data_IF_463367273946
#
_entry.id   IF_463367273946
#
_cell.length_a   1.000
_cell.length_b   1.000
_cell.length_c   1.000
_cell.angle_alpha   90.00
_cell.angle_beta   90.00
_cell.angle_gamma   90.00
#
_symmetry.space_group_name_H-M   'P 1'
#
loop_
_entity.id
_entity.type
_entity.pdbx_description
1 polymer ?
#
# COMPACT_ATOMS: atom_id res chain seq x y z
N UNK A 1 16.02 22.52 7.20
CA UNK A 1 14.69 23.07 6.67
C UNK A 1 13.27 22.41 7.57
N UNK A 2 12.75 23.59 8.25
CA UNK A 2 11.15 23.25 8.89
C UNK A 2 10.23 22.12 7.80
N UNK A 3 9.28 21.93 8.70
CA UNK A 3 8.41 21.42 7.74
C UNK A 3 7.94 21.88 6.42
N UNK A 4 7.40 23.22 7.03
CA UNK A 4 6.24 24.29 5.97
C UNK A 4 7.88 24.59 4.58
N UNK A 5 8.85 24.05 4.90
CA UNK A 5 10.13 24.62 4.14
C UNK A 5 10.54 23.56 3.01
N UNK A 6 10.56 22.31 3.73
CA UNK A 6 10.19 21.06 3.35
C UNK A 6 9.29 20.99 2.39
N UNK A 7 7.72 21.29 2.52
CA UNK A 7 7.22 21.19 1.48
C UNK A 7 7.10 21.96 0.22
N UNK A 8 7.15 23.42 0.61
CA UNK A 8 7.03 24.32 -0.38
C UNK A 8 8.29 23.69 -1.54
N UNK A 9 9.56 23.74 -0.95
CA UNK A 9 10.69 23.51 -1.92
C UNK A 9 10.54 21.77 -2.91
N UNK A 10 9.97 20.67 -2.35
CA UNK A 10 9.19 20.31 -3.06
C UNK A 10 8.29 20.09 -4.05
N UNK A 11 7.59 20.86 -3.72
CA UNK A 11 6.46 21.44 -4.44
C UNK A 11 7.04 22.20 -5.75
N UNK A 12 8.13 23.27 -5.53
CA UNK A 12 8.89 24.01 -6.61
C UNK A 12 9.50 23.16 -7.22
N UNK A 13 10.18 21.88 -6.74
CA UNK A 13 10.81 21.39 -7.30
C UNK A 13 9.94 20.42 -8.44
N UNK A 14 9.19 19.65 -8.04
CA UNK A 14 8.24 19.05 -8.75
C UNK A 14 7.66 19.89 -10.08
N UNK A 15 7.01 20.99 -9.76
CA UNK A 15 7.04 21.98 -10.82
C UNK A 15 7.55 22.37 -11.59
N UNK A 16 9.23 22.50 -11.36
CA UNK A 16 9.95 22.81 -12.27
C UNK A 16 10.16 21.26 -13.52
N UNK A 17 10.26 20.21 -12.80
CA UNK A 17 10.45 18.95 -14.36
C UNK A 17 8.89 18.96 -15.10
N UNK A 18 8.04 20.16 -15.31
CA UNK A 18 6.95 20.05 -15.72
C UNK A 18 6.32 21.34 -16.59
N UNK A 19 6.66 21.81 -17.53
CA UNK A 19 6.69 23.12 -18.47
C UNK A 19 5.48 23.58 -18.32
N UNK A 20 4.36 22.62 -18.25
CA UNK A 20 2.58 22.82 -17.99
C UNK A 20 2.43 23.24 -16.76
N UNK A 21 3.99 23.30 -16.38
CA UNK A 21 3.10 24.04 -14.30
C UNK A 21 3.93 24.90 -14.22
N UNK A 22 4.92 25.59 -15.19
CA UNK A 22 5.91 26.33 -14.78
C UNK A 22 5.16 27.67 -13.94
N UNK A 23 3.93 28.09 -14.73
CA UNK A 23 3.45 29.87 -14.23
C UNK A 23 2.63 28.89 -12.94
N UNK A 24 2.32 27.98 -12.07
CA UNK A 24 1.55 27.34 -10.98
C UNK A 24 1.84 28.37 -9.80
N UNK A 25 0.57 28.97 -9.01
CA UNK A 25 1.14 29.46 -7.92
C UNK A 25 0.84 28.43 -6.47
N UNK A 26 1.48 28.57 -5.92
CA UNK A 26 1.95 27.20 -5.07
C UNK A 26 0.90 28.49 -3.59
N UNK A 27 -0.44 27.72 -3.23
CA UNK A 27 -1.06 28.33 -2.32
C UNK A 27 -0.52 27.99 -1.16
N UNK A 28 -0.71 29.71 0.02
CA UNK A 28 -0.93 29.85 1.09
C UNK A 28 -0.57 28.91 1.95
N UNK A 29 -2.21 28.57 2.01
CA UNK A 29 -2.72 27.27 2.98
C UNK A 29 -1.74 26.61 2.84
N UNK A 30 -1.21 25.52 4.12
CA UNK A 30 -0.76 24.15 4.59
C UNK A 30 -1.43 23.12 3.76
N UNK A 31 -2.68 22.91 4.64
CA UNK A 31 -3.77 21.65 3.99
C UNK A 31 -3.62 21.68 2.11
N UNK A 32 -3.81 23.04 1.50
CA UNK A 32 -3.40 22.87 0.16
C UNK A 32 -2.34 22.87 -0.50
N UNK A 33 -1.20 22.92 0.07
CA UNK A 33 -0.38 22.82 -0.04
C UNK A 33 0.39 21.05 -0.31
N UNK A 34 -0.60 20.65 0.72
CA UNK A 34 -0.14 19.20 0.74
C UNK A 34 -0.99 18.45 0.31
N UNK A 35 -2.01 18.92 -0.90
CA UNK A 35 -3.08 18.14 -1.42
C UNK A 35 -2.22 18.74 -3.13
N UNK A 36 -1.79 19.69 -3.09
CA UNK A 36 -0.39 20.21 -4.15
C UNK A 36 0.36 19.18 -4.64
N UNK A 37 1.08 19.22 -3.52
CA UNK A 37 2.37 17.97 -3.17
C UNK A 37 2.20 16.51 -3.77
N UNK A 38 0.42 16.38 -2.67
CA UNK A 38 0.56 14.41 -3.17
C UNK A 38 0.11 14.67 -4.75
N UNK A 39 -0.68 15.55 -5.25
CA UNK A 39 -1.50 15.75 -6.66
C UNK A 39 -0.04 15.60 -7.41
N UNK A 40 1.28 16.27 -7.22
CA UNK A 40 2.16 16.13 -8.00
C UNK A 40 3.27 14.95 -8.00
N UNK A 41 3.40 14.79 -7.37
CA UNK A 41 4.01 13.31 -6.19
C UNK A 41 2.90 11.59 -7.43
N UNK A 42 1.73 12.04 -7.11
CA UNK A 42 1.14 11.13 -8.23
C UNK A 42 1.05 11.19 -9.44
N UNK A 43 1.17 12.51 -9.96
CA UNK A 43 1.02 12.32 -11.43
C UNK A 43 2.53 12.23 -12.00
N UNK A 44 3.38 11.96 -11.30
CA UNK A 44 4.91 12.37 -11.53
C UNK A 44 5.11 10.85 -12.39
N UNK A 45 5.78 11.02 -13.55
CA UNK A 45 6.42 9.72 -14.28
C UNK A 45 7.65 8.82 -13.66
N UNK A 46 7.97 7.54 -13.46
CA UNK A 46 8.98 7.13 -12.72
C UNK A 46 10.50 7.63 -13.89
N UNK A 47 11.29 8.49 -12.92
CA UNK A 47 12.57 9.17 -13.43
C UNK A 47 13.04 9.51 -12.67
N UNK A 48 14.47 9.13 -13.04
CA UNK A 48 15.77 10.10 -11.88
C UNK A 48 15.48 11.44 -11.36
N UNK A 49 15.71 11.31 -9.94
CA UNK A 49 15.21 12.32 -8.91
C UNK A 49 16.90 12.77 -8.32
N UNK A 50 16.90 14.12 -8.18
CA UNK A 50 18.29 14.47 -7.67
C UNK A 50 18.08 13.96 -5.98
N UNK A 51 19.29 13.60 -6.20
CA UNK A 51 19.57 13.15 -4.73
C UNK A 51 19.25 14.02 -3.15
N UNK A 52 19.54 14.98 -3.52
CA UNK A 52 19.35 16.37 -2.97
C UNK A 52 17.69 16.13 -2.31
N UNK A 53 16.54 16.16 -3.77
CA UNK A 53 15.36 15.94 -3.55
C UNK A 53 15.33 14.87 -2.36
N UNK A 54 14.94 13.78 -2.64
CA UNK A 54 14.75 12.62 -1.82
C UNK A 54 15.24 12.58 -0.84
N UNK A 55 16.64 13.33 -0.02
CA UNK A 55 16.90 13.87 1.29
C UNK A 55 15.76 14.63 2.05
N UNK A 56 15.32 15.47 1.12
CA UNK A 56 14.48 17.04 1.39
C UNK A 56 13.60 15.67 1.58
N UNK A 57 12.70 14.97 0.97
CA UNK A 57 11.36 14.20 1.01
C UNK A 57 11.46 13.53 1.74
N UNK A 58 12.41 12.71 2.61
CA UNK A 58 12.58 11.78 3.27
C UNK A 58 12.23 11.93 4.67
N UNK A 59 12.92 13.48 5.13
CA UNK A 59 12.61 13.87 6.24
C UNK A 59 11.53 14.74 5.77
N UNK A 60 10.63 14.67 4.97
CA UNK A 60 9.57 15.53 5.33
C UNK A 60 8.39 14.18 5.39
N UNK A 61 8.41 13.14 4.66
CA UNK A 61 7.59 11.54 5.33
C UNK A 61 8.02 11.10 6.05
N UNK A 62 9.42 10.87 6.60
CA UNK A 62 9.44 10.36 8.05
C UNK A 62 8.80 11.51 9.12
N UNK A 63 8.53 12.45 9.37
CA UNK A 63 8.26 13.16 10.05
C UNK A 63 6.46 13.41 9.95
N UNK A 64 5.87 13.75 9.00
CA UNK A 64 4.19 13.32 8.72
C UNK A 64 3.83 11.84 9.45
N UNK A 65 4.83 10.32 8.58
CA UNK A 65 4.49 9.61 9.68
C UNK A 65 4.49 9.38 10.64
N UNK A 66 5.47 9.59 11.38
CA UNK A 66 5.54 10.03 12.42
C UNK A 66 3.73 10.83 13.49
N UNK A 67 4.36 12.25 12.98
CA UNK A 67 2.99 12.71 13.28
C UNK A 67 1.52 12.35 13.40
N UNK A 68 1.45 11.22 12.08
CA UNK A 68 0.17 10.11 12.13
C UNK A 68 -0.30 9.06 13.24
N UNK A 69 1.20 8.95 13.63
CA UNK A 69 1.42 7.94 15.36
C UNK A 69 1.73 6.55 14.42
N UNK A 70 2.46 5.88 14.84
CA UNK A 70 3.27 4.44 14.72
C UNK A 70 2.14 3.65 15.33
N UNK A 71 1.96 2.37 14.80
CA UNK A 71 0.99 1.26 15.97
C UNK A 71 1.95 0.42 15.54
N UNK A 72 2.22 -0.56 16.52
CA UNK A 72 2.69 -1.53 16.61
C UNK A 72 2.30 -2.91 16.21
N UNK A 73 2.29 -4.40 16.50
CA UNK A 73 1.95 -5.56 17.31
C UNK A 73 1.75 -5.31 18.40
N UNK A 74 2.60 -4.88 19.15
CA UNK A 74 2.01 -4.85 20.54
C UNK A 74 0.51 -3.83 21.19
N UNK A 75 0.67 -3.03 20.49
CA UNK A 75 -1.17 -2.01 20.66
C UNK A 75 -1.82 -2.77 19.23
N UNK A 76 -1.94 -4.14 18.96
CA UNK A 76 -2.99 -5.00 18.58
C UNK A 76 -3.20 -5.66 19.43
N UNK A 77 -4.26 -6.49 19.37
CA UNK A 77 -5.12 -7.87 20.27
C UNK A 77 -5.12 -9.00 19.40
N UNK A 78 -4.38 -9.98 19.24
CA UNK A 78 -4.65 -11.18 18.54
C UNK A 78 -6.52 -11.39 18.87
N UNK A 79 -7.03 -11.95 17.64
CA UNK A 79 -8.20 -12.52 17.85
C UNK A 79 -7.94 -14.27 17.89
N UNK A 80 -7.40 -14.44 17.04
CA UNK A 80 -7.02 -15.51 17.69
C UNK A 80 -5.41 -16.01 17.05
N UNK A 81 -4.38 -17.11 18.00
CA UNK A 81 -3.00 -17.18 17.47
C UNK A 81 -2.67 -16.58 16.15
N UNK A 82 -1.60 -15.93 16.25
CA UNK A 82 -1.14 -15.39 14.87
C UNK A 82 -1.94 -14.20 13.83
N UNK A 83 -3.62 -14.45 14.26
CA UNK A 83 -4.42 -13.89 13.79
C UNK A 83 -4.37 -12.24 14.47
N UNK A 84 -4.75 -11.47 13.65
CA UNK A 84 -5.49 -9.80 14.23
C UNK A 84 -6.31 -8.94 13.04
N UNK A 85 -7.21 -8.35 13.89
CA UNK A 85 -7.43 -7.49 13.03
C UNK A 85 -7.41 -6.10 13.04
N UNK A 86 -7.00 -5.06 12.70
CA UNK A 86 -7.24 -3.85 13.10
C UNK A 86 -7.94 -2.74 11.97
N UNK A 87 -8.52 -1.71 12.78
CA UNK A 87 -8.82 -0.85 11.81
C UNK A 87 -8.30 0.83 12.16
N UNK A 88 -8.01 0.91 10.61
CA UNK A 88 -7.31 2.40 10.72
C UNK A 88 -6.86 2.70 9.04
N UNK A 89 -5.03 3.21 9.17
CA UNK A 89 -4.89 3.57 8.15
C UNK A 89 -3.12 2.63 7.75
N UNK A 90 -3.28 1.86 7.45
CA UNK A 90 -2.34 0.32 7.05
C UNK A 90 -0.91 1.55 7.03
N UNK A 91 -0.87 2.71 6.50
CA UNK A 91 0.62 3.00 6.35
C UNK A 91 1.35 3.81 8.04
N UNK A 92 -0.03 3.64 8.51
CA UNK A 92 0.86 3.63 10.34
C UNK A 92 1.60 2.17 11.35
N UNK A 93 1.28 1.40 10.25
CA UNK A 93 1.37 0.09 10.91
C UNK A 93 3.08 -0.46 10.65
N UNK A 94 3.96 -0.27 12.30
CA UNK A 94 5.10 -0.88 12.41
C UNK A 94 5.26 -2.66 12.11
N UNK A 95 5.22 -3.22 10.95
CA UNK A 95 5.04 -4.45 11.18
C UNK A 95 5.82 -5.22 9.68
N UNK A 96 6.54 -6.01 9.40
CA UNK A 96 7.66 -6.85 8.60
C UNK A 96 7.20 -6.44 7.14
N UNK A 97 5.90 -6.55 6.56
CA UNK A 97 5.47 -5.98 5.75
C UNK A 97 3.85 -5.47 5.59
N UNK A 98 3.68 -4.48 4.78
CA UNK A 98 1.93 -4.07 4.56
C UNK A 98 1.67 -4.49 3.01
N UNK A 99 0.80 -5.05 3.21
CA UNK A 99 -0.02 -5.45 1.09
C UNK A 99 -0.42 -4.29 0.53
N UNK A 100 0.23 -4.24 -0.26
CA UNK A 100 -0.54 -2.93 -1.66
C UNK A 100 -1.62 -3.81 -2.79
N UNK A 101 -2.74 -3.50 -2.68
CA UNK A 101 -3.23 -3.71 -4.03
C UNK A 101 -3.39 -2.57 -5.18
N UNK A 102 -2.30 -3.38 -5.95
CA UNK A 102 -1.73 -2.22 -6.90
C UNK A 102 -2.42 -2.76 -7.95
N UNK A 103 -2.44 -2.09 -9.21
CA UNK A 103 -2.45 -2.52 -10.84
C UNK A 103 -1.49 -3.32 -11.32
N UNK A 104 -1.64 -3.65 -12.21
CA UNK A 104 -1.07 -4.71 -13.23
C UNK A 104 -0.06 -3.64 -13.74
N UNK A 105 -0.22 -2.30 -13.82
CA UNK A 105 1.27 -1.48 -13.73
C UNK A 105 2.26 -0.93 -12.82
N UNK A 106 1.72 -1.54 -11.66
CA UNK A 106 2.74 -1.83 -10.36
C UNK A 106 3.64 -0.06 -9.96
N UNK A 107 3.38 0.67 -10.85
CA UNK A 107 4.05 2.09 -10.56
C UNK A 107 2.89 3.11 -9.45
N UNK A 108 2.15 1.94 -8.95
CA UNK A 108 1.16 3.17 -7.91
C UNK A 108 0.36 4.07 -8.92
N UNK A 109 -1.11 4.50 -8.15
CA UNK A 109 -1.81 5.55 -8.71
C UNK A 109 -1.29 6.40 -9.33
N UNK A 110 -1.56 6.92 -10.65
CA UNK A 110 -1.92 8.36 -11.08
C UNK A 110 -2.75 9.16 -10.77
N UNK A 111 -3.55 8.84 -10.34
CA UNK A 111 -4.58 9.58 -9.82
C UNK A 111 -4.56 10.93 -8.74
N UNK A 112 -4.50 11.79 -8.97
CA UNK A 112 -4.17 12.78 -7.83
C UNK A 112 -4.84 12.59 -6.90
N UNK A 113 -4.57 12.47 -5.85
CA UNK A 113 -5.07 12.65 -4.43
C UNK A 113 -6.54 11.72 -4.49
N UNK A 114 -6.38 10.42 -5.00
CA UNK A 114 -7.36 8.92 -5.29
C UNK A 114 -7.32 8.21 -3.92
N UNK A 115 -8.28 8.20 -3.53
CA UNK A 115 -9.22 7.33 -1.83
C UNK A 115 -8.92 6.16 -2.29
N UNK A 116 -7.60 5.63 -3.41
CA UNK A 116 -7.08 4.09 -3.18
C UNK A 116 -5.96 3.86 -2.32
N UNK A 117 -5.39 2.51 -2.19
CA UNK A 117 -4.72 2.19 -0.68
C UNK A 117 -3.83 2.10 -1.53
N UNK A 118 -3.44 2.18 -2.64
CA UNK A 118 -2.08 2.31 -3.51
C UNK A 118 -1.63 3.28 -3.62
N UNK A 119 -3.03 4.47 -3.69
CA UNK A 119 -2.53 5.93 -3.93
C UNK A 119 -1.65 6.49 -2.58
N UNK A 120 -2.55 6.13 -1.37
CA UNK A 120 -1.73 6.08 0.26
C UNK A 120 -0.57 5.35 0.13
N UNK A 121 -0.56 4.24 -0.33
CA UNK A 121 0.87 3.26 0.34
C UNK A 121 2.19 3.92 -0.62
N UNK A 122 1.94 4.89 -1.77
CA UNK A 122 3.25 5.13 -2.74
C UNK A 122 3.15 7.05 -2.24
N UNK A 123 2.12 7.42 -1.70
CA UNK A 123 2.29 8.64 -1.14
C UNK A 123 3.28 8.98 0.08
N UNK A 124 3.08 7.59 1.11
CA UNK A 124 3.45 7.93 2.05
C UNK A 124 4.99 7.37 2.36
N UNK A 125 5.40 6.26 0.94
CA UNK A 125 6.52 5.90 1.03
C UNK A 125 7.64 6.59 0.48
N UNK A 126 7.13 7.27 -0.32
CA UNK A 126 8.15 8.32 -1.32
C UNK A 126 8.10 7.78 -2.90
N UNK A 127 8.61 8.71 -3.63
CA UNK A 127 8.72 8.42 -4.96
C UNK A 127 9.58 7.73 -5.61
N UNK A 128 10.61 7.14 -4.68
CA UNK A 128 11.42 6.04 -4.49
C UNK A 128 10.98 4.41 -4.98
N UNK A 129 9.22 4.61 -4.57
CA UNK A 129 9.00 2.86 -4.33
C UNK A 129 8.56 3.16 -5.75
N UNK A 130 8.03 3.87 -6.51
CA UNK A 130 7.39 4.04 -8.17
C UNK A 130 8.47 3.80 -8.42
N UNK A 131 9.75 4.62 -8.64
CA UNK A 131 10.45 4.10 -9.34
C UNK A 131 11.57 2.98 -9.01
N UNK A 132 11.11 2.46 -8.04
CA UNK A 132 11.80 0.31 -7.63
C UNK A 132 10.82 -0.13 -8.90
N UNK A 133 9.66 -0.21 -8.62
CA UNK A 133 8.30 -0.81 -8.69
C UNK A 133 8.82 -0.36 -10.87
N UNK A 134 9.21 0.43 -11.13
CA UNK A 134 9.41 0.87 -12.37
C UNK A 134 10.58 0.41 -12.91
N UNK A 135 11.80 -0.44 -12.17
CA UNK A 135 12.87 -0.82 -12.73
C UNK A 135 12.53 -2.27 -12.66
N UNK A 136 11.80 -2.90 -11.92
CA UNK A 136 11.76 -4.61 -11.75
C UNK A 136 10.52 -4.47 -13.10
N UNK A 137 9.46 -3.69 -13.27
CA UNK A 137 8.76 -3.73 -14.41
C UNK A 137 9.77 -3.91 -15.77
N UNK A 138 10.20 -3.03 -15.78
CA UNK A 138 11.51 -2.66 -17.14
C UNK A 138 12.21 -4.09 -17.36
N UNK A 139 12.61 -4.53 -16.12
CA UNK A 139 12.99 -6.05 -16.21
C UNK A 139 12.30 -7.09 -16.50
N UNK A 140 11.07 -7.38 -16.19
CA UNK A 140 9.99 -8.11 -16.59
C UNK A 140 9.44 -7.82 -17.89
N UNK A 141 9.24 -6.83 -18.39
CA UNK A 141 9.08 -6.82 -19.42
C UNK A 141 7.60 -7.19 -20.20
N UNK A 142 6.96 -7.44 -19.36
CA UNK A 142 5.04 -7.28 -19.02
C UNK A 142 4.85 -6.39 -17.60
N UNK A 143 3.21 -6.39 -18.00
CA UNK A 143 2.57 -6.25 -16.93
C UNK A 143 2.62 -7.55 -16.03
N UNK A 144 1.96 -6.85 -14.58
CA UNK A 144 1.97 -8.02 -13.56
C UNK A 144 0.42 -8.56 -13.74
N UNK A 145 0.70 -10.16 -13.88
CA UNK A 145 -0.82 -11.04 -13.72
C UNK A 145 -1.41 -10.71 -12.51
N UNK A 146 -2.55 -10.60 -12.69
CA UNK A 146 -3.62 -10.72 -11.64
C UNK A 146 -3.43 -11.69 -10.83
N UNK A 147 -3.41 -12.02 -9.44
CA UNK A 147 -2.84 -13.02 -8.55
C UNK A 147 -1.54 -13.23 -8.34
N UNK A 148 -0.61 -12.33 -8.41
CA UNK A 148 0.64 -12.75 -8.60
C UNK A 148 1.52 -11.31 -7.42
N UNK A 149 2.72 -11.88 -6.55
CA UNK A 149 3.24 -10.65 -5.64
C UNK A 149 4.37 -10.47 -6.15
N UNK A 150 4.56 -9.55 -5.70
CA UNK A 150 6.24 -8.87 -5.89
C UNK A 150 6.66 -8.23 -4.41
N UNK A 151 7.67 -8.02 -3.92
CA UNK A 151 8.14 -7.20 -2.35
C UNK A 151 9.33 -5.97 -3.16
N UNK A 152 9.15 -5.27 -2.59
CA UNK A 152 9.65 -3.97 -2.42
C UNK A 152 10.60 -3.55 -0.90
N UNK A 153 11.43 -3.13 -0.76
CA UNK A 153 11.52 -1.98 0.57
C UNK A 153 10.21 -1.01 0.68
N UNK A 154 9.78 -0.72 2.11
CA UNK A 154 8.57 0.79 2.36
C UNK A 154 9.35 1.80 2.38
N UNK A 155 10.74 2.08 1.96
CA UNK A 155 11.02 3.73 1.99
C UNK A 155 10.78 4.65 3.15
N UNK A 156 10.14 5.19 3.41
CA UNK A 156 9.86 6.44 4.36
C UNK A 156 8.39 5.42 5.38
N UNK A 157 7.77 4.61 5.02
CA UNK A 157 6.68 3.50 5.56
C UNK A 157 7.26 2.88 7.09
N UNK A 158 6.53 3.14 7.94
CA UNK A 158 6.90 2.39 9.40
C UNK A 158 7.52 0.63 9.26
N UNK A 159 6.34 0.01 8.13
CA UNK A 159 7.12 -1.09 7.74
C UNK A 159 8.36 -1.55 7.19
N UNK A 160 8.64 -2.81 7.29
CA UNK A 160 10.21 -3.17 6.29
C UNK A 160 9.79 -3.23 5.20
N UNK A 161 8.63 -3.52 4.66
CA UNK A 161 8.88 -3.93 2.97
C UNK A 161 6.93 -3.48 2.63
N UNK A 162 7.41 -3.89 1.33
CA UNK A 162 5.28 -3.94 0.31
C UNK A 162 5.65 -4.76 -0.28
N UNK A 163 4.79 -5.54 0.17
CA UNK A 163 4.20 -6.54 -0.95
C UNK A 163 2.72 -6.14 -1.89
N UNK A 164 3.32 -5.85 -2.98
CA UNK A 164 2.63 -5.21 -3.93
C UNK A 164 2.13 -6.60 -4.89
N UNK A 165 0.68 -6.83 -4.83
CA UNK A 165 -0.58 -7.59 -5.31
C UNK A 165 -1.21 -6.97 -6.14
N UNK A 166 -1.76 -7.58 -7.43
CA UNK A 166 -2.90 -7.50 -8.54
C UNK A 166 -4.27 -8.48 -8.38
N UNK A 167 -4.81 -7.61 -7.64
CA UNK A 167 -6.25 -8.27 -6.90
C UNK A 167 -6.75 -7.98 -8.64
N UNK A 168 -8.25 -9.48 -8.79
CA UNK A 168 -9.31 -9.46 -9.89
C UNK A 168 -9.92 -8.39 -9.89
N UNK A 169 -10.48 -7.85 -10.89
CA UNK A 169 -11.75 -6.78 -11.63
C UNK A 169 -12.64 -7.37 -11.21
N UNK A 170 -14.16 -7.18 -10.66
CA UNK A 170 -14.92 -7.50 -11.36
C UNK A 170 -16.05 -6.67 -11.81
N UNK A 171 -16.31 -6.79 -13.15
CA UNK A 171 -17.07 -6.52 -13.23
C UNK A 171 -18.65 -7.52 -13.99
N UNK A 172 -19.72 -6.99 -13.55
CA UNK A 172 -20.68 -7.34 -13.34
C UNK A 172 -20.99 -8.99 -12.56
N UNK A 173 -21.34 -9.73 -12.80
CA UNK A 173 -21.21 -10.88 -11.91
C UNK A 173 -20.12 -11.54 -11.30
N UNK A 174 -19.52 -11.96 -9.82
CA UNK A 174 -18.81 -12.57 -9.45
C UNK A 174 -18.77 -14.04 -10.12
N UNK A 175 -17.54 -14.62 -10.46
CA UNK A 175 -16.87 -15.41 -10.93
C UNK A 175 -16.06 -16.72 -10.43
N UNK A 176 -16.26 -17.62 -10.36
CA UNK A 176 -15.33 -18.68 -9.49
C UNK A 176 -13.82 -18.35 -10.20
N UNK A 177 -13.37 -17.48 -11.00
CA UNK A 177 -11.86 -17.19 -11.94
C UNK A 177 -11.54 -15.91 -10.67
N UNK A 178 -12.75 -15.25 -10.63
CA UNK A 178 -12.35 -13.83 -9.24
C UNK A 178 -11.85 -14.57 -8.30
N UNK A 179 -12.59 -15.52 -7.54
CA UNK A 179 -12.53 -16.19 -6.32
C UNK A 179 -11.42 -16.89 -6.63
N UNK A 180 -10.89 -17.46 -7.67
CA UNK A 180 -9.44 -17.96 -7.43
C UNK A 180 -8.56 -17.31 -7.58
N UNK A 181 -8.32 -16.19 -8.15
CA UNK A 181 -7.45 -15.34 -8.41
C UNK A 181 -7.34 -14.39 -7.16
N UNK A 182 -8.14 -14.14 -6.21
CA UNK A 182 -8.12 -13.29 -5.25
C UNK A 182 -7.64 -14.48 -4.05
N UNK A 183 -7.66 -15.63 -4.08
CA UNK A 183 -7.38 -16.54 -3.32
C UNK A 183 -5.34 -16.94 -3.85
N UNK A 184 -5.42 -16.69 -5.26
CA UNK A 184 -3.50 -16.33 -5.81
C UNK A 184 -2.94 -15.30 -4.78
N UNK A 185 -3.74 -14.24 -5.22
CA UNK A 185 -2.81 -12.57 -4.21
C UNK A 185 -2.69 -13.50 -2.27
N UNK A 186 -3.53 -13.74 -2.00
CA UNK A 186 -2.77 -14.22 -0.56
C UNK A 186 -1.97 -15.11 -0.50
N UNK A 187 -2.17 -16.13 -1.38
CA UNK A 187 -1.11 -17.02 -0.90
C UNK A 187 0.37 -16.72 -1.48
N UNK A 188 0.20 -15.46 -3.03
CA UNK A 188 1.22 -15.16 -3.25
C UNK A 188 2.39 -14.39 -2.15
N UNK A 189 1.21 -13.34 -1.75
CA UNK A 189 1.83 -12.24 -0.83
C UNK A 189 2.11 -13.58 0.79
N UNK A 190 1.82 -14.54 0.86
CA UNK A 190 2.42 -15.04 2.11
C UNK A 190 3.52 -15.96 1.73
N UNK A 191 3.38 -16.55 0.80
CA UNK A 191 4.71 -17.25 -0.19
C UNK A 191 5.86 -16.40 -0.31
N UNK A 192 5.54 -15.17 -0.55
CA UNK A 192 7.13 -13.94 -1.03
C UNK A 192 7.53 -13.63 0.56
N UNK A 193 6.52 -13.50 1.68
CA UNK A 193 6.75 -13.33 2.99
C UNK A 193 7.58 -14.40 3.67
N UNK A 194 7.08 -15.38 3.88
CA UNK A 194 8.45 -16.60 4.08
C UNK A 194 8.96 -16.60 3.26
N UNK A 195 9.67 -16.46 2.29
CA UNK A 195 10.68 -16.57 1.55
C UNK A 195 11.62 -15.46 1.54
N UNK A 196 10.98 -14.24 2.26
CA UNK A 196 11.91 -13.25 2.79
C UNK A 196 12.04 -13.14 4.02
N UNK A 197 11.65 -13.90 4.75
CA UNK A 197 11.89 -13.97 6.27
C UNK A 197 11.07 -13.17 7.68
N UNK A 198 9.88 -12.52 6.31
CA UNK A 198 9.27 -11.24 6.87
C UNK A 198 8.14 -12.09 7.50
N UNK A 199 8.44 -11.82 9.28
CA UNK A 199 7.98 -12.58 10.32
C UNK A 199 6.14 -11.40 10.69
N UNK A 200 5.72 -10.88 10.09
CA UNK A 200 4.37 -9.90 10.16
C UNK A 200 4.30 -9.59 8.90
N UNK A 201 2.57 -9.86 8.49
CA UNK A 201 2.19 -8.88 7.78
C UNK A 201 1.02 -8.35 7.42
N UNK A 202 0.67 -7.46 7.01
CA UNK A 202 -0.69 -6.57 6.89
C UNK A 202 -1.58 -6.48 6.02
N UNK A 203 -2.50 -7.19 5.96
CA UNK A 203 -3.36 -7.24 4.54
C UNK A 203 -4.56 -6.03 4.23
N UNK A 204 -4.69 -5.33 3.49
CA UNK A 204 -6.23 -4.22 3.11
C UNK A 204 -6.75 -5.87 3.07
N UNK A 205 -7.96 -4.52 2.46
CA UNK A 205 -9.40 -5.50 1.99
C UNK A 205 -9.00 -5.94 0.60
N UNK A 206 -7.98 -6.63 -0.28
CA UNK A 206 -7.70 -6.82 -2.24
C UNK A 206 -9.30 -6.39 -2.38
N UNK A 207 -9.12 -5.64 -3.46
CA UNK A 207 -10.24 -5.81 -4.61
C UNK A 207 -11.29 -5.43 -4.10
N UNK A 208 -11.85 -4.79 -2.81
CA UNK A 208 -13.14 -4.74 -2.33
C UNK A 208 -13.93 -2.94 -2.39
N UNK A 209 -12.79 -2.18 -2.84
CA UNK A 209 -12.63 -0.78 -3.02
C UNK A 209 -13.25 -0.58 -4.79
N UNK A 210 -12.24 -0.13 -5.38
CA UNK A 210 -12.70 0.32 -6.75
C UNK A 210 -12.69 -1.21 -8.17
N UNK A 211 -12.44 -2.20 -7.29
CA UNK A 211 -12.35 -3.69 -8.22
C UNK A 211 -13.62 -4.48 -7.91
N UNK A 212 -14.31 -3.45 -6.94
CA UNK A 212 -15.90 -4.18 -6.80
C UNK A 212 -16.41 -5.78 -6.07
N UNK A 213 -14.86 -6.56 -5.55
CA UNK A 213 -15.28 -7.52 -5.57
C UNK A 213 -16.32 -7.38 -4.70
N UNK A 214 -17.03 -8.38 -3.83
CA UNK A 214 -17.97 -7.84 -2.86
C UNK A 214 -17.19 -8.77 -1.31
N UNK A 215 -17.73 -7.63 -0.43
CA UNK A 215 -16.66 -6.94 0.78
C UNK A 215 -16.86 -8.56 1.38
N UNK A 216 -18.12 -9.14 1.83
CA UNK A 216 -18.39 -10.14 2.83
C UNK A 216 -17.47 -11.60 2.11
N UNK A 217 -17.43 -11.85 0.47
CA UNK A 217 -16.68 -13.21 0.24
C UNK A 217 -15.26 -12.69 0.26
N UNK A 218 -15.06 -11.45 0.22
CA UNK A 218 -13.79 -11.16 -0.22
C UNK A 218 -12.95 -11.50 1.36
N UNK A 219 -13.83 -11.30 2.36
CA UNK A 219 -13.37 -11.36 4.20
C UNK A 219 -13.41 -13.02 3.87
N UNK A 220 -14.55 -13.78 3.69
CA UNK A 220 -14.17 -15.11 3.72
C UNK A 220 -13.46 -15.34 3.08
N UNK A 221 -13.21 -15.64 1.84
CA UNK A 221 -11.49 -15.76 1.28
C UNK A 221 -10.40 -15.94 1.79
N UNK A 222 -10.54 -14.13 2.37
CA UNK A 222 -9.08 -13.98 2.97
C UNK A 222 -8.61 -14.68 3.68
N UNK A 223 -9.45 -14.89 4.86
CA UNK A 223 -9.80 -15.48 6.14
C UNK A 223 -9.13 -17.50 5.93
N UNK A 224 -10.04 -17.90 4.87
CA UNK A 224 -10.01 -18.90 4.57
C UNK A 224 -8.41 -19.63 4.38
N UNK A 225 -7.97 -18.42 3.43
CA UNK A 225 -6.89 -18.63 2.59
C UNK A 225 -5.56 -18.69 3.83
N UNK A 226 -5.71 -17.23 4.48
CA UNK A 226 -4.59 -17.27 5.76
C UNK A 226 -4.35 -18.73 6.11
N UNK A 227 -5.73 -18.90 7.31
CA UNK A 227 -5.86 -20.47 7.93
C UNK A 227 -4.98 -21.27 7.26
N UNK A 228 -5.85 -21.92 5.38
CA UNK A 228 -5.30 -22.88 5.38
C UNK A 228 -3.86 -22.81 5.23
N UNK A 229 -3.52 -21.97 4.34
CA UNK A 229 -2.09 -21.44 4.34
C UNK A 229 -1.30 -22.28 5.10
N UNK A 230 -1.49 -21.27 6.62
CA UNK A 230 -0.41 -21.52 7.94
C UNK A 230 -0.58 -22.71 8.25
N UNK A 231 -1.89 -23.68 8.28
CA UNK A 231 -1.81 -24.87 8.24
C UNK A 231 -0.84 -26.17 7.51
N UNK A 232 -0.90 -25.61 6.35
CA UNK A 232 -0.08 -26.28 5.59
C UNK A 232 1.48 -26.35 5.31
N UNK A 233 1.62 -24.67 5.56
CA UNK A 233 3.43 -24.58 5.28
C UNK A 233 3.56 -24.62 7.12
N UNK A 234 2.99 -24.84 8.08
CA UNK A 234 3.26 -24.19 9.04
C UNK A 234 4.08 -22.86 9.49
N UNK A 235 4.10 -22.26 8.64
CA UNK A 235 4.14 -20.57 8.78
C UNK A 235 4.16 -20.18 9.68
N UNK A 236 4.85 -19.27 10.45
CA UNK A 236 4.80 -18.24 11.63
C UNK A 236 4.49 -17.05 11.43
N UNK A 237 4.50 -16.45 10.18
CA UNK A 237 3.87 -15.07 9.80
C UNK A 237 2.76 -14.74 10.99
N UNK A 238 2.81 -13.57 11.54
CA UNK A 238 1.34 -12.80 12.49
C UNK A 238 1.15 -12.38 11.41
N UNK A 239 -0.81 -12.44 11.26
CA UNK A 239 -1.61 -11.81 10.16
C UNK A 239 -2.38 -11.19 10.49
N UNK A 240 -2.03 -9.81 10.02
CA UNK A 240 -3.37 -8.44 10.33
C UNK A 240 -4.17 -8.28 8.96
N UNK A 241 -5.61 -8.81 9.18
CA UNK A 241 -6.39 -8.26 8.46
C UNK A 241 -6.53 -6.64 8.97
N UNK A 242 -6.15 -5.81 8.18
CA UNK A 242 -6.05 -4.07 8.43
C UNK A 242 -7.59 -4.04 7.28
N UNK A 243 -8.35 -3.17 8.09
CA UNK A 243 -9.63 -2.84 7.88
C UNK A 243 -9.63 -1.30 7.87
N UNK A 244 -10.71 -0.91 7.31
CA UNK A 244 -11.08 0.34 7.34
C UNK A 244 -12.70 1.11 7.38
N UNK A 245 -13.47 0.22 6.56
CA UNK A 245 -14.95 0.17 7.48
C UNK A 245 -15.42 -0.66 8.54
N UNK A 246 -16.23 0.12 8.79
CA UNK A 246 -16.89 -0.66 10.13
C UNK A 246 -17.59 -1.75 10.14
N UNK A 247 -18.21 -1.83 8.61
CA UNK A 247 -18.69 -2.91 7.89
C UNK A 247 -17.81 -3.81 7.81
N UNK A 248 -16.80 -3.86 7.57
CA UNK A 248 -15.61 -5.00 6.98
C UNK A 248 -15.07 -5.21 8.49
N UNK A 249 -14.96 -4.39 9.16
CA UNK A 249 -14.66 -4.89 10.69
C UNK A 249 -15.50 -6.21 11.70
N UNK A 250 -16.72 -5.61 11.53
CA UNK A 250 -17.76 -6.49 11.82
C UNK A 250 -17.41 -7.99 10.73
N UNK A 251 -17.48 -8.07 9.80
CA UNK A 251 -17.00 -8.83 9.18
C UNK A 251 -16.27 -9.78 9.40
N UNK A 252 -14.91 -9.22 9.61
CA UNK A 252 -13.72 -10.67 10.03
C UNK A 252 -13.86 -10.87 11.18
N UNK A 253 -14.39 -9.89 11.97
CA UNK A 253 -15.27 -10.10 13.57
C UNK A 253 -15.41 -11.79 13.59
N UNK A 254 -16.53 -11.86 13.12
CA UNK A 254 -17.41 -13.05 12.91
C UNK A 254 -16.72 -14.07 12.20
N UNK A 255 -15.68 -14.06 11.28
CA UNK A 255 -15.45 -14.97 10.55
C UNK A 255 -14.11 -15.59 11.69
N UNK A 256 -13.52 -14.33 12.73
CA UNK A 256 -12.79 -14.55 14.02
C UNK A 256 -12.72 -15.25 14.86
N UNK A 257 -13.61 -14.47 15.11
CA UNK A 257 -14.38 -15.17 16.49
C UNK A 257 -15.81 -16.01 16.83
#
# INVERSE_FOLDING_TARGET
MNQNERRRYLIEELLKERPEYENMQIPSDAGEQKMLLRSLMNIRMPEEIDPAFLQIQDAYLSEENEKKGIVTLADIGEVQPDLSIWKGDVTRLKVGAIVNAANSGMTGCYQPCHNCIDNCIHTYAGIQLRNYCNHMMIKQRHEEPTGQAKITPAFNLPCDYVIHTVGPIVQGRLTKEHERLLISCYESCLRIADENEVTSIAFCCISTGVFMFPNKRAAELAVQTVKQYKEKTKSKIKVIFNVFKEEDEQLYKQLLG
#
